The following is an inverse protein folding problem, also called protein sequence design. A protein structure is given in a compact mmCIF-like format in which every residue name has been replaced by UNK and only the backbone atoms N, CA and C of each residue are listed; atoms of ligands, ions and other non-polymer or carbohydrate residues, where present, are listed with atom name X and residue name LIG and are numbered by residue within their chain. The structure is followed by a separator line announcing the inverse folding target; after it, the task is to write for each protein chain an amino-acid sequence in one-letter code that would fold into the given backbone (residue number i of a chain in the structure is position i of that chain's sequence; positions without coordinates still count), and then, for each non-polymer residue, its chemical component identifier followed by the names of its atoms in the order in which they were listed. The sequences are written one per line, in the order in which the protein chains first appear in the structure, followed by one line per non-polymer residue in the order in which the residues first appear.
data_IF_231268482387
#
_entry.id   IF_231268482387
#
_cell.length_a   1.000
_cell.length_b   1.000
_cell.length_c   1.000
_cell.angle_alpha   90.00
_cell.angle_beta   90.00
_cell.angle_gamma   90.00
#
_symmetry.space_group_name_H-M   'P 1'
#
loop_
_entity.id
_entity.type
_entity.pdbx_description
1 polymer ?
#
# COMPACT_ATOMS: atom_id res chain seq x y z
N UNK A 1 50.41 -37.77 30.29
CA UNK A 1 50.61 -36.54 29.56
C UNK A 1 50.09 -36.36 28.35
N UNK A 2 48.90 -35.98 27.98
CA UNK A 2 48.46 -35.98 27.13
C UNK A 2 47.97 -34.24 26.48
N UNK A 3 48.19 -33.67 25.39
CA UNK A 3 47.87 -32.25 25.53
C UNK A 3 46.79 -32.40 24.39
N UNK A 4 45.30 -32.38 24.79
CA UNK A 4 44.07 -31.79 23.86
C UNK A 4 44.57 -30.17 23.10
N UNK A 5 44.35 -30.42 21.68
CA UNK A 5 44.47 -28.86 21.60
C UNK A 5 42.95 -28.70 20.96
N UNK A 6 42.51 -27.59 21.18
CA UNK A 6 40.88 -27.40 20.44
C UNK A 6 41.15 -26.41 19.75
N UNK A 7 41.09 -26.89 18.08
CA UNK A 7 40.87 -25.68 17.28
C UNK A 7 39.79 -25.18 16.74
N UNK A 8 39.80 -23.82 17.39
CA UNK A 8 38.59 -23.21 17.38
C UNK A 8 38.28 -22.75 15.59
N UNK A 9 37.67 -22.59 15.09
CA UNK A 9 37.44 -22.80 13.56
C UNK A 9 36.05 -21.17 13.42
N UNK A 10 36.79 -20.01 13.66
CA UNK A 10 36.03 -18.95 13.84
C UNK A 10 36.12 -18.81 12.60
N UNK A 11 34.65 -18.85 11.42
CA UNK A 11 34.01 -18.61 10.20
C UNK A 11 33.58 -17.20 10.42
N UNK A 12 34.59 -16.23 10.43
CA UNK A 12 34.23 -14.74 10.08
C UNK A 12 33.14 -14.48 8.97
N UNK A 13 32.20 -14.18 9.26
CA UNK A 13 30.84 -13.95 8.22
C UNK A 13 31.06 -12.66 7.74
N UNK A 14 32.13 -12.65 6.25
CA UNK A 14 31.89 -11.03 5.68
C UNK A 14 30.31 -10.45 5.70
N UNK A 15 30.31 -9.57 5.84
CA UNK A 15 28.87 -8.77 5.92
C UNK A 15 28.93 -8.08 4.14
N UNK A 16 29.20 -8.53 2.90
CA UNK A 16 29.14 -7.91 2.02
C UNK A 16 27.67 -7.00 1.92
N UNK A 17 28.45 -5.31 2.09
CA UNK A 17 27.44 -4.40 1.70
C UNK A 17 27.22 -4.29 0.13
N UNK A 18 26.05 -5.00 -0.07
CA UNK A 18 25.48 -4.64 -1.10
C UNK A 18 25.74 -3.27 -1.98
N UNK A 19 26.02 -2.48 -2.89
CA UNK A 19 26.13 -0.84 -3.23
C UNK A 19 24.36 -1.02 -3.49
N UNK A 20 23.63 -0.05 -3.07
CA UNK A 20 22.09 0.72 -3.16
C UNK A 20 21.94 0.67 -4.93
N UNK A 21 20.87 -0.02 -4.95
CA UNK A 21 20.55 0.09 -6.25
C UNK A 21 19.97 1.03 -7.07
N UNK A 22 20.49 2.47 -7.95
CA UNK A 22 20.14 3.40 -7.69
C UNK A 22 19.34 2.97 -9.48
N UNK A 23 18.65 3.10 -9.44
CA UNK A 23 17.68 3.72 -10.61
C UNK A 23 18.56 4.51 -11.70
N UNK A 24 19.00 4.23 -12.82
CA UNK A 24 19.98 5.11 -13.55
C UNK A 24 18.43 5.97 -14.01
N UNK A 25 18.68 7.40 -14.12
CA UNK A 25 17.70 8.58 -14.48
C UNK A 25 17.79 8.72 -15.57
N UNK A 26 16.83 8.29 -16.61
CA UNK A 26 17.04 8.39 -18.08
C UNK A 26 17.43 9.55 -18.50
N UNK A 27 18.13 9.86 -19.29
CA UNK A 27 18.80 11.02 -19.99
C UNK A 27 18.19 11.57 -20.45
N UNK A 28 17.64 10.59 -21.41
CA UNK A 28 16.54 11.31 -22.42
C UNK A 28 15.44 10.56 -22.93
N UNK A 29 14.31 11.36 -21.50
CA UNK A 29 13.48 11.38 -21.76
C UNK A 29 12.85 11.87 -22.71
N UNK A 30 12.12 11.49 -23.65
CA UNK A 30 11.35 11.71 -25.41
C UNK A 30 10.18 12.28 -24.98
N UNK A 31 9.68 13.50 -24.54
CA UNK A 31 8.30 13.75 -24.48
C UNK A 31 7.72 14.16 -25.71
N UNK A 32 6.58 13.95 -26.04
CA UNK A 32 6.14 14.54 -27.40
C UNK A 32 4.58 14.93 -26.69
N UNK A 33 4.32 15.80 -26.47
CA UNK A 33 3.16 17.07 -25.78
C UNK A 33 2.90 17.80 -27.18
N UNK A 34 2.02 17.46 -27.40
CA UNK A 34 1.45 18.77 -28.43
C UNK A 34 1.40 20.72 -28.40
N UNK A 35 1.23 21.14 -29.12
CA UNK A 35 2.05 22.62 -28.56
C UNK A 35 0.62 22.98 -28.18
N UNK A 36 -0.60 22.67 -27.88
CA UNK A 36 -1.31 23.04 -26.82
C UNK A 36 -1.59 22.13 -25.71
N UNK A 37 -1.03 21.34 -25.78
CA UNK A 37 -1.40 20.40 -24.25
C UNK A 37 -0.96 20.73 -23.01
N UNK A 38 -1.18 21.91 -22.66
CA UNK A 38 -1.25 22.70 -21.34
C UNK A 38 -2.71 21.80 -20.56
N UNK A 39 -2.14 21.47 -20.02
CA UNK A 39 -3.23 20.65 -18.71
C UNK A 39 -3.64 21.56 -17.27
N UNK A 40 -4.55 22.32 -16.98
CA UNK A 40 -4.75 23.17 -15.71
C UNK A 40 -5.93 22.42 -15.30
N UNK A 41 -5.26 22.02 -14.08
CA UNK A 41 -6.33 21.22 -12.90
C UNK A 41 -6.33 22.88 -11.92
N UNK A 42 -7.70 22.86 -11.21
CA UNK A 42 -7.88 23.54 -9.94
C UNK A 42 -8.59 22.92 -9.15
N UNK A 43 -7.94 22.19 -8.13
CA UNK A 43 -8.41 21.19 -6.54
C UNK A 43 -9.24 22.02 -6.51
N UNK A 44 -10.81 21.34 -6.55
CA UNK A 44 -12.08 21.99 -5.68
C UNK A 44 -12.00 21.70 -4.32
N UNK A 45 -11.55 20.60 -4.04
CA UNK A 45 -11.63 20.15 -2.20
C UNK A 45 -10.41 18.67 -2.19
N UNK A 46 -10.47 18.57 -1.18
CA UNK A 46 -10.22 17.21 -0.41
C UNK A 46 -10.37 16.72 1.07
N UNK A 47 -9.60 15.97 1.02
CA UNK A 47 -10.62 14.75 2.37
C UNK A 47 -9.20 14.16 3.18
N UNK A 48 -9.14 14.67 4.18
CA UNK A 48 -7.40 14.12 4.97
C UNK A 48 -7.91 12.74 5.71
N UNK A 49 -7.04 11.13 5.85
CA UNK A 49 -7.27 10.83 6.76
C UNK A 49 -7.01 11.34 7.88
N UNK A 50 -6.14 11.99 7.96
CA UNK A 50 -5.05 12.87 9.58
C UNK A 50 -3.90 12.15 9.88
N UNK A 51 -3.39 10.99 8.94
CA UNK A 51 -2.39 10.00 8.93
C UNK A 51 -1.46 9.86 7.59
N UNK A 52 -0.16 10.44 7.38
CA UNK A 52 0.73 10.37 6.22
C UNK A 52 1.53 9.01 6.41
N UNK A 53 2.29 8.80 5.15
CA UNK A 53 3.18 7.79 5.32
C UNK A 53 2.45 6.28 5.66
N UNK A 54 0.99 6.27 5.45
CA UNK A 54 0.73 4.38 6.43
C UNK A 54 -0.20 4.19 5.74
N UNK A 55 -0.39 4.71 3.84
CA UNK A 55 -1.03 3.94 3.14
C UNK A 55 -2.66 4.16 3.64
N UNK A 56 -3.05 5.21 4.46
CA UNK A 56 -4.34 5.77 4.98
C UNK A 56 -5.58 6.46 4.27
N UNK A 57 -4.95 6.49 2.82
CA UNK A 57 -6.34 6.81 1.73
C UNK A 57 -5.24 6.63 0.60
N UNK A 58 -5.91 5.44 -0.13
CA UNK A 58 -5.34 4.86 -1.22
C UNK A 58 -6.82 4.03 -1.77
N UNK A 59 -6.51 3.52 -3.28
CA UNK A 59 -7.24 2.78 -4.21
C UNK A 59 -8.82 3.69 -4.57
N UNK A 60 -9.37 4.36 -4.75
CA UNK A 60 -10.37 5.10 -5.09
C UNK A 60 -11.42 4.51 -6.05
N UNK A 61 -12.56 4.30 -5.56
CA UNK A 61 -13.77 4.39 -6.38
C UNK A 61 -14.79 5.43 -6.04
N UNK A 62 -15.39 5.72 -7.21
CA UNK A 62 -16.77 6.79 -6.74
C UNK A 62 -17.89 5.88 -7.29
N UNK A 63 -19.31 6.29 -6.69
CA UNK A 63 -20.44 5.09 -6.71
C UNK A 63 -21.56 6.76 -7.21
N UNK A 64 -21.47 7.38 -8.77
CA UNK A 64 -22.45 8.39 -9.23
C UNK A 64 -23.49 8.69 -8.43
N UNK A 65 -24.43 7.71 -8.05
CA UNK A 65 -26.03 7.46 -8.10
C UNK A 65 -26.01 7.88 -6.57
N UNK A 66 -25.15 7.37 -5.65
CA UNK A 66 -25.17 7.83 -4.32
C UNK A 66 -24.08 8.93 -3.88
N UNK A 67 -23.33 8.97 -4.99
CA UNK A 67 -22.12 10.47 -4.43
C UNK A 67 -21.51 9.67 -3.23
N UNK A 68 -20.98 9.15 -3.41
CA UNK A 68 -19.85 7.90 -2.45
C UNK A 68 -18.62 7.64 -3.02
N UNK A 69 -17.63 8.49 -2.08
CA UNK A 69 -16.26 8.02 -2.40
C UNK A 69 -16.04 7.10 -1.67
N UNK A 70 -15.31 5.83 -2.41
CA UNK A 70 -14.83 4.47 -1.62
C UNK A 70 -13.35 4.74 -1.22
N UNK A 71 -12.53 4.60 -0.61
CA UNK A 71 -11.29 4.87 -0.48
C UNK A 71 -10.97 3.42 0.35
N UNK A 72 -9.59 2.80 -0.43
CA UNK A 72 -8.71 1.93 0.86
C UNK A 72 -8.32 2.52 1.83
N UNK A 73 -8.16 1.91 3.15
CA UNK A 73 -6.97 2.34 3.99
C UNK A 73 -6.34 1.53 4.45
N UNK A 74 -5.30 0.92 3.91
CA UNK A 74 -4.85 0.12 5.10
C UNK A 74 -3.91 -0.03 5.95
N UNK A 75 -3.99 1.43 6.86
CA UNK A 75 -3.63 1.16 8.15
C UNK A 75 -4.74 1.10 9.34
N UNK A 76 -5.80 0.82 8.79
CA UNK A 76 -6.82 0.78 9.50
C UNK A 76 -7.51 -0.91 8.37
N UNK A 77 -7.25 -1.31 7.69
CA UNK A 77 -7.57 -2.52 7.00
C UNK A 77 -8.63 -2.22 6.09
N UNK A 78 -9.20 -1.17 6.13
CA UNK A 78 -10.67 -1.09 5.70
C UNK A 78 -11.08 0.00 4.77
N UNK A 79 -12.52 0.07 4.07
CA UNK A 79 -12.63 1.23 3.14
C UNK A 79 -13.52 1.99 4.08
N UNK A 80 -12.84 3.05 3.68
CA UNK A 80 -13.56 4.62 4.26
C UNK A 80 -14.56 5.33 2.80
N UNK A 81 -15.72 4.94 4.19
CA UNK A 81 -16.56 6.16 3.11
C UNK A 81 -16.85 7.39 3.09
N UNK A 82 -16.74 8.13 2.52
CA UNK A 82 -17.04 9.78 2.09
C UNK A 82 -18.12 9.78 1.44
N UNK A 83 -19.28 11.24 2.25
CA UNK A 83 -19.55 11.53 1.62
C UNK A 83 -19.35 12.41 0.38
N UNK A 84 -19.59 12.39 -0.80
CA UNK A 84 -19.02 13.43 -2.06
C UNK A 84 -19.85 14.07 -2.81
N UNK A 85 -21.33 14.41 -1.77
CA UNK A 85 -22.21 15.16 -2.45
C UNK A 85 -21.44 16.81 -2.62
N UNK A 86 -21.19 17.26 -1.86
CA UNK A 86 -20.27 18.34 -1.79
C UNK A 86 -18.71 17.99 -2.35
N UNK A 87 -18.42 17.90 -3.03
CA UNK A 87 -16.71 17.97 -4.10
C UNK A 87 -15.69 18.81 -3.27
N UNK A 88 -16.26 20.03 -2.81
CA UNK A 88 -15.40 20.88 -2.58
C UNK A 88 -15.19 20.44 -0.57
N UNK A 89 -16.14 19.86 -0.38
CA UNK A 89 -15.79 19.26 1.36
C UNK A 89 -16.13 17.69 1.53
N UNK A 90 -15.57 17.06 0.84
CA UNK A 90 -15.72 15.36 0.79
C UNK A 90 -15.55 15.11 2.93
N UNK A 91 -15.84 14.07 2.78
CA UNK A 91 -16.17 13.86 3.95
C UNK A 91 -16.41 11.97 5.03
N UNK A 92 -15.81 11.47 5.79
CA UNK A 92 -15.87 10.08 6.06
C UNK A 92 -17.32 10.27 6.60
N UNK A 93 -17.87 9.31 6.50
CA UNK A 93 -19.17 8.96 6.86
C UNK A 93 -19.13 7.55 7.28
N UNK A 94 -18.55 6.52 7.02
CA UNK A 94 -18.68 5.37 7.36
C UNK A 94 -17.05 4.70 7.15
N UNK A 95 -17.19 3.55 7.33
CA UNK A 95 -16.26 2.57 6.91
C UNK A 95 -16.97 1.00 6.69
N UNK A 96 -15.95 0.40 6.00
CA UNK A 96 -16.50 -1.20 5.48
C UNK A 96 -15.44 -2.22 5.94
N UNK A 97 -15.60 -2.97 6.75
CA UNK A 97 -14.41 -3.93 7.47
C UNK A 97 -14.48 -5.47 6.62
N UNK A 98 -13.51 -5.88 6.45
CA UNK A 98 -13.93 -7.62 6.07
C UNK A 98 -13.86 -8.62 7.40
N UNK A 99 -13.81 -7.78 8.26
CA UNK A 99 -13.98 -8.49 9.80
C UNK A 99 -12.90 -9.59 9.69
N UNK A 100 -12.56 -9.29 11.20
CA UNK A 100 -11.35 -10.17 11.70
C UNK A 100 -9.90 -9.40 11.36
N UNK A 101 -8.66 -10.00 11.40
CA UNK A 101 -7.30 -9.25 10.86
C UNK A 101 -6.99 -9.55 9.56
N UNK A 102 -7.96 -9.36 8.37
CA UNK A 102 -8.00 -9.20 6.85
C UNK A 102 -8.09 -8.15 6.99
N UNK A 103 -7.19 -7.68 6.02
CA UNK A 103 -6.91 -6.37 4.87
C UNK A 103 -7.41 -6.52 4.03
N UNK A 104 -8.40 -5.15 3.65
CA UNK A 104 -9.46 -5.26 2.17
C UNK A 104 -7.83 -4.08 1.16
N UNK A 105 -7.50 -4.61 0.27
CA UNK A 105 -6.37 -3.55 -0.62
C UNK A 105 -7.07 -3.37 -2.09
N UNK A 106 -8.49 -3.57 -2.47
CA UNK A 106 -8.94 -3.04 -3.40
C UNK A 106 -10.74 -2.81 -3.76
N UNK A 107 -11.15 -1.73 -4.54
CA UNK A 107 -12.29 -1.51 -4.04
C UNK A 107 -12.67 -1.22 -5.61
N UNK A 108 -14.11 -1.38 -5.74
CA UNK A 108 -14.31 -1.13 -7.28
C UNK A 108 -16.21 -0.87 -7.19
N UNK A 109 -16.85 0.05 -7.56
CA UNK A 109 -18.14 0.52 -7.58
C UNK A 109 -18.81 0.41 -8.50
N UNK A 110 -19.94 -0.37 -8.80
CA UNK A 110 -20.87 -0.59 -9.71
C UNK A 110 -21.97 0.25 -10.09
N UNK A 111 -22.55 0.96 -11.18
CA UNK A 111 -23.91 1.79 -11.13
C UNK A 111 -25.11 0.97 -10.77
N UNK A 112 -24.66 0.14 -10.19
CA UNK A 112 -26.23 -0.46 -9.33
C UNK A 112 -26.25 -0.69 -8.45
N UNK A 113 -25.36 0.44 -7.37
CA UNK A 113 -24.93 0.32 -5.99
C UNK A 113 -23.99 -0.62 -5.29
N UNK A 114 -23.44 -1.63 -6.20
CA UNK A 114 -22.48 -3.15 -5.96
C UNK A 114 -21.53 -2.29 -5.96
N UNK A 115 -20.65 -2.18 -4.40
CA UNK A 115 -19.59 -2.19 -4.45
C UNK A 115 -18.87 -3.93 -4.04
N UNK A 116 -18.00 -4.08 -4.67
CA UNK A 116 -16.68 -5.01 -4.54
C UNK A 116 -15.52 -4.65 -4.30
N UNK A 117 -15.03 -5.78 -2.93
CA UNK A 117 -13.40 -5.56 -2.29
C UNK A 117 -12.53 -6.61 -2.39
N UNK A 118 -11.68 -6.28 -2.71
CA UNK A 118 -10.77 -7.76 -3.00
C UNK A 118 -10.01 -7.66 -1.17
N UNK A 119 -10.00 -8.61 -0.39
CA UNK A 119 -9.83 -8.98 0.55
C UNK A 119 -7.58 -9.60 0.36
N UNK A 120 -7.26 -8.35 1.01
CA UNK A 120 -5.87 -9.12 0.51
C UNK A 120 -5.71 -11.24 1.06
N UNK A 121 -5.06 -11.97 0.40
CA UNK A 121 -4.03 -13.02 0.94
C UNK A 121 -3.26 -12.75 2.31
N UNK A 122 -3.32 -13.21 3.18
CA UNK A 122 -2.42 -13.30 4.16
C UNK A 122 -1.06 -13.86 4.28
N UNK A 123 0.08 -13.36 4.40
CA UNK A 123 0.73 -13.76 4.02
C UNK A 123 0.78 -14.88 4.91
N UNK A 124 0.95 -15.94 4.82
CA UNK A 124 1.62 -17.07 5.32
C UNK A 124 2.86 -17.16 5.55
N UNK A 125 3.45 -16.35 6.55
CA UNK A 125 5.46 -16.28 6.78
C UNK A 125 5.78 -17.72 6.52
N UNK A 126 7.13 -18.29 6.06
CA UNK A 126 7.22 -19.63 5.40
C UNK A 126 7.26 -20.18 6.74
N UNK A 127 7.04 -21.21 7.12
CA UNK A 127 7.42 -21.67 8.45
C UNK A 127 8.69 -21.86 8.78
N UNK A 128 9.09 -21.04 9.81
CA UNK A 128 10.81 -20.75 10.12
C UNK A 128 11.07 -22.41 10.60
N UNK A 129 11.37 -23.25 9.91
CA UNK A 129 12.20 -24.30 10.29
C UNK A 129 12.54 -24.53 11.41
N UNK A 130 11.87 -24.82 12.00
CA UNK A 130 12.80 -24.74 13.91
C UNK A 130 13.68 -25.81 13.76
N UNK A 131 15.40 -25.69 13.29
CA UNK A 131 16.13 -26.77 13.49
C UNK A 131 16.04 -27.34 14.66
N UNK A 132 15.88 -28.14 15.47
CA UNK A 132 15.82 -28.65 16.81
C UNK A 132 17.61 -30.13 16.38
N UNK A 133 18.11 -28.70 17.27
CA UNK A 133 19.78 -29.45 17.41
C UNK A 133 19.83 -30.53 18.76
N UNK A 134 19.83 -31.77 18.31
CA UNK A 134 20.23 -32.76 19.22
C UNK A 134 21.91 -32.64 19.13
#
# INVERSE_FOLDING_TARGET
MLKRISLCVTSSLVLACSPAAHAHVVDNVLEHSAPTAALQLNPIGSHESGVLGKSAAEIVAYHAASQRILTVNARSGEVDILDGSDPSHPHKIGAISAGGNREINSVSARPVGLAATAVAAGLVAPATASATEE
#
